data_IF_716975225835
#
_entry.id   IF_716975225835
#
_cell.length_a   1.000
_cell.length_b   1.000
_cell.length_c   1.000
_cell.angle_alpha   90.00
_cell.angle_beta   90.00
_cell.angle_gamma   90.00
#
_symmetry.space_group_name_H-M   'P 1'
#
loop_
_entity.id
_entity.type
_entity.pdbx_description
1 polymer ?
#
# COMPACT_ATOMS: atom_id res chain seq x y z
N UNK A 1 -37.11 3.67 10.19
CA UNK A 1 -36.11 4.01 11.60
C UNK A 1 -35.98 5.63 11.02
N UNK A 2 -36.10 5.89 12.34
CA UNK A 2 -35.20 7.49 12.58
C UNK A 2 -33.80 7.47 12.31
N UNK A 3 -33.00 7.95 11.52
CA UNK A 3 -31.32 7.99 11.37
C UNK A 3 -31.01 8.58 12.74
N UNK A 4 -30.37 8.47 13.42
CA UNK A 4 -29.84 9.08 14.50
C UNK A 4 -28.76 10.04 14.14
N UNK A 5 -28.19 11.40 15.25
CA UNK A 5 -27.37 12.31 15.29
C UNK A 5 -25.86 11.42 15.37
N UNK A 6 -25.95 10.09 15.68
CA UNK A 6 -25.00 9.50 15.68
C UNK A 6 -24.52 8.54 14.15
N UNK A 7 -25.49 8.39 13.97
CA UNK A 7 -25.32 8.01 12.13
C UNK A 7 -24.72 9.00 11.25
N UNK A 8 -25.67 9.93 11.58
CA UNK A 8 -25.04 11.23 10.75
C UNK A 8 -23.76 11.07 10.27
N UNK A 9 -23.07 11.37 11.93
CA UNK A 9 -21.53 11.79 12.34
C UNK A 9 -20.62 10.96 11.52
N UNK A 10 -21.04 9.61 11.59
CA UNK A 10 -20.88 7.90 11.29
C UNK A 10 -20.36 8.24 9.57
N UNK A 11 -21.87 8.48 9.32
CA UNK A 11 -21.74 8.87 7.69
C UNK A 11 -20.96 9.79 7.22
N UNK A 12 -20.98 11.55 7.76
CA UNK A 12 -19.99 11.64 7.21
C UNK A 12 -18.59 12.09 7.81
N UNK A 13 -18.13 10.96 8.65
CA UNK A 13 -17.05 10.61 8.60
C UNK A 13 -16.53 9.49 7.31
N UNK A 14 -17.46 8.49 7.55
CA UNK A 14 -16.89 7.44 6.75
C UNK A 14 -16.81 8.28 5.47
N UNK A 15 -17.66 9.07 4.86
CA UNK A 15 -17.71 9.47 3.76
C UNK A 15 -16.46 10.88 3.20
N UNK A 16 -16.23 11.30 4.40
CA UNK A 16 -14.45 12.23 4.12
C UNK A 16 -13.49 10.92 3.86
N UNK A 17 -13.62 9.97 4.57
CA UNK A 17 -12.41 9.16 4.53
C UNK A 17 -12.26 8.45 3.44
N UNK A 18 -13.76 8.04 2.90
CA UNK A 18 -13.48 7.75 1.26
C UNK A 18 -13.03 8.76 0.31
N UNK A 19 -13.44 10.14 0.68
CA UNK A 19 -12.97 10.90 -1.14
C UNK A 19 -11.28 10.89 -0.55
N UNK A 20 -10.38 10.91 0.61
CA UNK A 20 -9.58 11.02 0.58
C UNK A 20 -8.82 9.82 0.64
N UNK A 21 -9.48 8.69 0.95
CA UNK A 21 -8.44 7.23 -0.36
C UNK A 21 -8.94 7.65 -1.35
N UNK A 22 -9.86 8.27 -2.23
CA UNK A 22 -9.65 7.97 -3.23
C UNK A 22 -9.11 9.13 -4.03
N UNK A 23 -8.38 10.28 -3.11
CA UNK A 23 -7.43 11.38 -3.61
C UNK A 23 -6.09 10.57 -3.95
N UNK A 24 -5.88 9.67 -2.87
CA UNK A 24 -4.82 9.02 -2.43
C UNK A 24 -4.43 8.65 -3.62
N UNK A 25 -5.73 7.48 -3.92
CA UNK A 25 -5.57 6.65 -5.31
C UNK A 25 -5.12 7.77 -6.58
N UNK A 26 -5.46 8.93 -6.95
CA UNK A 26 -5.16 9.39 -7.86
C UNK A 26 -3.81 10.10 -7.66
N UNK A 27 -3.55 10.43 -6.50
CA UNK A 27 -1.72 11.35 -6.15
C UNK A 27 -0.62 9.83 -6.37
N UNK A 28 -1.32 8.62 -6.47
CA UNK A 28 -0.35 7.21 -6.93
C UNK A 28 -0.60 7.10 -8.21
N UNK A 29 -1.97 7.32 -8.90
CA UNK A 29 -1.59 7.37 -10.24
C UNK A 29 -0.50 8.60 -10.92
N UNK A 30 -1.00 9.65 -10.54
CA UNK A 30 0.10 10.91 -11.46
C UNK A 30 1.02 10.35 -10.53
N UNK A 31 2.00 10.08 -9.80
CA UNK A 31 3.01 9.69 -9.13
C UNK A 31 3.59 8.60 -10.21
N UNK A 32 2.85 7.35 -10.77
CA UNK A 32 3.21 6.47 -11.10
C UNK A 32 3.46 7.15 -12.50
N UNK A 33 3.16 8.16 -13.62
CA UNK A 33 3.30 8.65 -14.48
C UNK A 33 4.26 9.47 -14.24
N UNK A 34 4.88 10.04 -12.86
CA UNK A 34 5.99 11.00 -12.62
C UNK A 34 7.38 9.62 -12.50
N UNK A 35 7.35 8.68 -12.30
CA UNK A 35 7.90 7.99 -12.06
C UNK A 35 8.64 7.51 -13.88
N UNK A 36 7.27 6.71 -14.50
CA UNK A 36 7.68 6.14 -15.62
C UNK A 36 8.51 7.84 -16.82
N UNK A 37 8.04 8.96 -16.33
CA UNK A 37 8.54 9.81 -17.54
C UNK A 37 9.46 10.64 -16.67
N UNK A 38 10.22 10.61 -15.23
CA UNK A 38 11.48 10.74 -14.64
C UNK A 38 11.14 12.04 -14.48
N UNK A 39 9.81 12.78 -14.19
CA UNK A 39 9.78 14.15 -14.42
C UNK A 39 9.96 14.91 -12.81
N UNK A 40 10.51 13.95 -12.01
CA UNK A 40 10.65 14.54 -10.92
C UNK A 40 12.67 14.60 -10.83
N UNK A 41 13.12 14.45 -11.85
CA UNK A 41 14.29 14.56 -11.87
C UNK A 41 14.72 16.11 -12.21
N UNK A 42 13.56 16.74 -12.65
CA UNK A 42 14.06 18.12 -13.21
C UNK A 42 13.95 19.60 -11.99
N UNK A 43 13.56 18.39 -10.87
CA UNK A 43 13.15 19.55 -9.47
C UNK A 43 14.55 19.79 -8.55
N UNK A 44 15.41 18.67 -8.91
CA UNK A 44 17.03 18.91 -8.22
C UNK A 44 17.04 18.22 -6.55
N UNK A 45 15.33 17.39 -7.03
CA UNK A 45 15.48 16.53 -5.75
C UNK A 45 16.32 15.28 -5.48
N UNK A 46 16.87 14.97 -4.19
CA UNK A 46 17.89 13.73 -4.58
C UNK A 46 17.38 12.41 -4.77
N UNK A 47 15.67 12.60 -4.53
CA UNK A 47 15.19 11.19 -4.76
C UNK A 47 13.57 11.14 -5.09
N UNK A 48 12.85 10.62 -5.93
CA UNK A 48 11.53 10.65 -5.91
C UNK A 48 10.62 10.99 -4.58
N UNK A 49 11.26 9.99 -3.73
CA UNK A 49 10.25 10.31 -2.31
C UNK A 49 11.04 11.76 -1.45
N UNK A 50 12.17 12.17 -2.09
CA UNK A 50 12.29 13.49 -1.46
C UNK A 50 11.25 14.31 -2.53
N UNK A 51 11.67 14.56 -3.35
CA UNK A 51 10.65 15.11 -4.49
C UNK A 51 9.12 15.28 -3.82
N UNK A 52 8.43 14.10 -3.50
CA UNK A 52 7.15 13.61 -3.34
C UNK A 52 6.64 14.72 -1.87
N UNK A 53 7.49 13.85 -1.00
CA UNK A 53 7.59 14.26 0.13
C UNK A 53 7.32 16.33 0.41
N UNK A 54 8.30 16.49 -0.35
CA UNK A 54 8.34 18.31 -0.85
C UNK A 54 6.96 18.80 -1.19
N UNK A 55 6.68 17.84 -2.43
CA UNK A 55 5.08 18.14 -2.99
C UNK A 55 3.78 18.09 -1.82
N UNK A 56 3.90 16.92 -1.32
CA UNK A 56 2.90 17.25 -0.45
C UNK A 56 2.83 17.41 0.94
N UNK A 57 3.48 17.94 1.93
CA UNK A 57 3.96 18.69 2.74
C UNK A 57 3.88 17.08 3.83
N UNK A 58 4.35 16.03 3.48
CA UNK A 58 3.94 14.88 4.37
C UNK A 58 5.06 14.74 5.31
N UNK A 59 5.30 13.81 5.78
CA UNK A 59 6.22 12.81 6.55
C UNK A 59 6.98 12.06 5.51
N UNK A 60 8.18 11.68 5.42
CA UNK A 60 8.82 10.91 4.13
C UNK A 60 8.45 9.43 4.40
N UNK A 61 7.81 9.10 5.61
CA UNK A 61 7.47 8.03 5.69
C UNK A 61 5.78 7.53 4.69
N UNK A 62 5.11 8.89 4.71
CA UNK A 62 3.84 8.48 3.81
C UNK A 62 4.09 9.10 2.35
N UNK A 63 5.08 9.63 2.26
CA UNK A 63 5.94 9.79 0.86
C UNK A 63 6.16 8.42 -0.18
N UNK A 64 6.89 7.70 0.70
CA UNK A 64 7.73 6.14 0.69
C UNK A 64 6.38 5.31 0.46
N UNK A 65 5.29 5.46 1.40
CA UNK A 65 3.77 4.52 1.07
C UNK A 65 3.70 4.82 -0.01
N UNK A 66 3.59 6.23 -0.61
CA UNK A 66 3.00 6.57 -2.47
C UNK A 66 3.42 6.08 -3.47
N UNK A 67 4.93 6.20 -3.06
CA UNK A 67 5.58 5.52 -4.10
C UNK A 67 5.83 3.73 -4.32
N UNK A 68 5.60 3.24 -2.92
CA UNK A 68 5.61 1.80 -3.19
C UNK A 68 4.24 0.95 -3.56
N UNK A 69 3.43 1.84 -3.53
CA UNK A 69 1.99 1.75 -4.62
C UNK A 69 1.86 1.73 -5.76
N UNK A 70 2.80 2.86 -5.95
CA UNK A 70 2.76 3.94 -7.56
C UNK A 70 3.73 3.06 -8.37
N UNK A 71 4.69 1.68 -7.66
CA UNK A 71 5.24 1.26 -7.80
C UNK A 71 4.92 -0.31 -8.85
N UNK A 72 4.10 -0.48 -8.03
CA UNK A 72 3.71 -2.04 -7.45
C UNK A 72 2.03 -1.75 -8.73
N UNK A 73 1.34 -0.66 -8.72
CA UNK A 73 0.19 -0.43 -9.24
C UNK A 73 -0.62 -0.70 -10.47
N UNK A 74 0.71 -1.20 -11.76
CA UNK A 74 -0.11 -1.76 -12.79
C UNK A 74 -0.09 -3.36 -12.89
N UNK A 75 0.50 -4.21 -11.92
CA UNK A 75 0.25 -5.36 -11.48
C UNK A 75 -0.93 -5.42 -10.70
N UNK A 76 -1.53 -4.65 -9.89
CA UNK A 76 -2.71 -4.58 -9.35
C UNK A 76 -3.86 -3.55 -9.55
N UNK A 77 -4.60 -4.42 -10.57
CA UNK A 77 -5.82 -3.82 -10.87
C UNK A 77 -6.77 -4.24 -10.07
N UNK A 78 -6.88 -4.92 -9.55
CA UNK A 78 -8.28 -4.91 -8.85
C UNK A 78 -8.13 -4.13 -6.99
N UNK A 79 -6.85 -4.09 -6.28
CA UNK A 79 -6.54 -3.32 -5.24
C UNK A 79 -6.75 -1.70 -6.06
N UNK A 80 -6.49 -1.45 -6.97
CA UNK A 80 -6.14 -0.54 -7.10
C UNK A 80 -7.72 0.46 -7.49
N UNK A 81 -8.42 -0.64 -8.32
CA UNK A 81 -9.45 -0.18 -8.58
C UNK A 81 -10.50 0.13 -6.98
N UNK A 82 -10.73 -1.18 -6.26
CA UNK A 82 -10.74 -0.55 -4.58
C UNK A 82 -10.32 1.04 -3.93
N UNK A 83 -9.12 1.01 -4.15
CA UNK A 83 -8.53 2.45 -3.93
C UNK A 83 -9.22 3.22 -4.46
N UNK A 84 -9.54 3.69 -6.32
CA UNK A 84 -10.06 4.37 -6.61
C UNK A 84 -11.16 4.50 -6.34
N UNK A 85 -12.03 3.45 -6.13
CA UNK A 85 -13.53 3.94 -5.33
C UNK A 85 -13.27 4.32 -3.77
N UNK A 86 -12.42 4.56 -3.41
CA UNK A 86 -12.04 4.81 -1.84
C UNK A 86 -12.54 3.95 -0.64
N UNK A 87 -12.41 2.75 -1.06
CA UNK A 87 -12.73 1.78 -0.44
C UNK A 87 -11.13 1.38 0.76
N UNK A 88 -10.34 1.85 0.18
CA UNK A 88 -8.80 1.24 1.05
C UNK A 88 -8.32 2.48 1.46
N UNK A 89 -7.76 2.42 2.60
CA UNK A 89 -6.82 3.35 3.02
C UNK A 89 -5.25 3.42 2.12
N UNK A 90 -4.47 4.42 2.19
CA UNK A 90 -3.50 4.72 1.47
C UNK A 90 -2.25 3.83 2.25
N UNK A 91 -2.41 3.06 3.75
CA UNK A 91 -1.63 2.50 4.66
C UNK A 91 -2.50 0.89 4.72
N UNK A 92 -3.66 0.80 4.28
CA UNK A 92 -3.80 -0.92 3.97
C UNK A 92 -3.14 -0.90 2.32
N UNK A 93 -3.56 -0.27 1.07
CA UNK A 93 -2.92 -0.51 -0.10
C UNK A 93 -1.47 -0.47 0.27
N UNK A 94 -0.72 0.34 0.60
CA UNK A 94 1.24 0.04 1.07
C UNK A 94 0.89 -1.84 1.50
N UNK A 95 0.19 -2.02 2.43
CA UNK A 95 0.90 -3.21 3.14
C UNK A 95 0.28 -4.05 1.91
N UNK A 96 -1.48 -4.19 1.39
CA UNK A 96 -1.27 -4.91 0.36
C UNK A 96 -0.42 -5.44 -1.00
N UNK A 97 -0.12 -4.52 -1.25
CA UNK A 97 0.75 -4.68 -2.66
C UNK A 97 2.12 -5.12 -2.47
N UNK A 98 2.20 -5.12 -1.16
CA UNK A 98 3.74 -6.07 -1.02
C UNK A 98 3.43 -7.05 -0.79
N UNK A 99 2.13 -8.03 -0.71
CA UNK A 99 1.68 -9.31 -1.14
C UNK A 99 2.17 -9.30 -2.92
N UNK A 100 2.41 -11.05 -3.41
CA UNK A 100 2.65 -11.30 -4.52
C UNK A 100 1.42 -10.66 -5.88
N UNK A 101 1.36 -10.34 -6.61
CA UNK A 101 0.46 -10.14 -7.90
C UNK A 101 -0.84 -10.99 -8.04
N UNK A 102 -0.19 -12.27 -7.65
CA UNK A 102 -1.43 -13.44 -8.17
C UNK A 102 -2.31 -13.47 -6.90
N UNK A 103 -2.06 -12.63 -5.84
CA UNK A 103 -3.09 -12.64 -4.19
C UNK A 103 -3.69 -11.02 -4.75
N UNK A 104 -3.54 -10.47 -6.23
CA UNK A 104 -4.11 -9.24 -5.94
C UNK A 104 -6.16 -8.94 -5.40
N UNK A 105 -6.90 -10.01 -5.90
CA UNK A 105 -8.25 -9.98 -5.86
C UNK A 105 -8.82 -10.74 -4.24
N UNK A 106 -7.67 -11.84 -3.95
CA UNK A 106 -7.98 -12.29 -2.36
C UNK A 106 -7.30 -11.13 -1.66
N UNK A 107 -6.03 -10.67 -1.77
CA UNK A 107 -5.81 -9.58 -0.72
C UNK A 107 -6.81 -8.20 -0.60
N UNK A 108 -7.29 -8.18 -2.23
CA UNK A 108 -8.49 -6.75 -2.40
C UNK A 108 -9.77 -7.03 -1.29
N UNK A 109 -9.73 -8.41 -1.25
CA UNK A 109 -11.29 -8.97 -0.48
C UNK A 109 -10.84 -8.83 1.39
N UNK A 110 -9.98 -9.16 1.39
CA UNK A 110 -9.45 -9.26 2.84
C UNK A 110 -9.10 -7.50 3.34
N UNK A 111 -8.59 -6.90 2.71
CA UNK A 111 -8.02 -5.83 3.41
C UNK A 111 -9.16 -4.84 3.19
N UNK A 112 -10.09 -4.87 2.50
CA UNK A 112 -11.33 -3.97 2.57
C UNK A 112 -11.99 -3.89 3.96
N UNK A 113 -11.59 -5.90 5.01
CA UNK A 113 -12.46 -5.93 6.42
C UNK A 113 -11.43 -6.03 7.16
N UNK A 114 -9.82 -5.49 6.86
CA UNK A 114 -9.16 -6.01 7.65
C UNK A 114 -8.69 -4.76 8.63
N UNK A 115 -7.99 -4.24 9.82
CA UNK A 115 -7.33 -3.23 10.43
C UNK A 115 -6.09 -3.30 9.83
N UNK A 116 -5.36 -2.09 10.06
CA UNK A 116 -4.39 -2.16 9.30
C UNK A 116 -2.55 -3.12 10.23
N UNK A 117 -3.36 -3.44 11.02
CA UNK A 117 -2.66 -4.64 12.02
C UNK A 117 -3.00 -5.75 11.63
N UNK A 118 -4.04 -6.14 11.23
CA UNK A 118 -4.05 -7.84 10.80
C UNK A 118 -3.69 -8.29 9.51
N UNK A 119 -3.77 -6.77 8.35
CA UNK A 119 -3.60 -6.73 7.38
C UNK A 119 -1.90 -6.69 7.11
N UNK A 120 -1.11 -5.96 8.29
CA UNK A 120 0.42 -6.34 8.43
C UNK A 120 0.99 -8.41 8.91
N UNK A 121 -0.24 -8.12 9.90
CA UNK A 121 0.19 -9.67 10.21
C UNK A 121 0.17 -10.84 9.50
N UNK A 122 -0.84 -10.50 8.35
CA UNK A 122 -1.25 -11.48 6.97
C UNK A 122 0.21 -11.52 6.45
N UNK A 123 0.23 -10.22 5.75
CA UNK A 123 1.65 -9.98 5.17
C UNK A 123 2.86 -10.65 5.44
N UNK A 124 3.07 -10.70 6.70
CA UNK A 124 4.11 -11.24 7.17
C UNK A 124 4.27 -12.16 7.51
N UNK A 125 3.32 -13.20 7.69
CA UNK A 125 3.44 -14.13 8.01
C UNK A 125 3.02 -15.41 7.08
N UNK A 126 2.65 -15.06 5.74
CA UNK A 126 2.55 -15.93 4.58
C UNK A 126 3.41 -15.94 4.03
N UNK A 127 4.46 -16.11 4.15
CA UNK A 127 6.07 -16.72 3.16
C UNK A 127 5.66 -16.36 2.00
N UNK A 128 5.09 -15.17 1.28
CA UNK A 128 4.53 -15.35 -0.32
C UNK A 128 5.98 -15.51 -0.91
N UNK A 129 6.14 -16.19 -2.01
CA UNK A 129 7.27 -16.46 -2.92
C UNK A 129 6.85 -15.27 -3.55
N UNK A 130 7.78 -14.42 -3.72
CA UNK A 130 7.56 -13.18 -4.56
C UNK A 130 7.85 -12.79 -5.92
N UNK A 131 7.10 -11.74 -6.21
CA UNK A 131 6.86 -11.53 -7.73
C UNK A 131 8.43 -11.79 -8.28
N UNK A 132 8.54 -12.25 -9.86
CA UNK A 132 9.43 -12.47 -10.35
C UNK A 132 10.21 -11.04 -10.55
N UNK A 133 11.18 -10.51 -10.25
CA UNK A 133 12.02 -9.43 -9.80
C UNK A 133 12.23 -8.34 -8.97
N UNK A 134 10.96 -9.16 -7.85
CA UNK A 134 11.50 -8.93 -6.67
C UNK A 134 12.55 -8.87 -5.81
N UNK A 135 13.16 -8.06 -5.24
CA UNK A 135 14.84 -8.40 -4.34
C UNK A 135 14.11 -9.69 -3.38
N UNK A 136 14.93 -10.62 -3.48
CA UNK A 136 14.43 -12.18 -2.38
C UNK A 136 14.73 -11.13 -1.41
N UNK A 137 13.70 -11.54 -0.47
CA UNK A 137 13.92 -11.25 1.27
C UNK A 137 14.69 -11.79 1.72
N UNK A 138 16.01 -11.08 2.85
CA UNK A 138 16.81 -11.79 3.50
C UNK A 138 16.57 -12.53 4.31
N UNK A 139 16.84 -14.02 4.65
CA UNK A 139 16.07 -14.94 5.72
C UNK A 139 16.20 -14.08 7.10
N UNK A 140 14.96 -14.59 7.62
CA UNK A 140 14.78 -14.03 9.29
C UNK A 140 15.32 -14.83 10.15
N UNK A 141 15.64 -14.34 10.82
CA UNK A 141 16.76 -14.79 12.08
C UNK A 141 15.83 -15.90 12.83
N UNK A 142 14.39 -16.20 12.18
CA UNK A 142 13.90 -17.30 12.71
C UNK A 142 14.53 -18.87 11.87
N UNK A 143 14.32 -18.05 10.76
CA UNK A 143 15.21 -18.95 9.78
C UNK A 143 16.21 -19.31 10.13
N UNK A 144 17.15 -18.99 10.23
CA UNK A 144 18.53 -19.15 10.43
C UNK A 144 18.43 -20.40 11.45
N UNK A 145 17.71 -20.33 12.75
CA UNK A 145 17.66 -21.12 13.91
C UNK A 145 17.41 -22.42 13.73
N UNK A 146 16.49 -22.48 12.69
CA UNK A 146 16.19 -24.09 12.06
C UNK A 146 17.08 -24.48 11.26
N UNK A 147 17.57 -24.03 10.23
CA UNK A 147 18.68 -24.47 9.28
C UNK A 147 19.62 -25.10 9.96
N UNK A 148 20.25 -24.67 11.10
CA UNK A 148 20.92 -25.03 12.36
C UNK A 148 21.20 -26.72 13.23
N UNK A 149 19.89 -27.11 12.78
CA UNK A 149 19.92 -28.65 13.29
C UNK A 149 19.92 -29.69 11.89
N UNK A 150 21.41 -29.19 11.13
CA UNK A 150 21.87 -30.93 11.11
C UNK A 150 22.60 -32.18 11.94
N UNK A 151 21.40 -32.85 12.43
CA UNK A 151 21.74 -34.04 13.16
C UNK A 151 22.92 -34.73 12.62
N UNK A 152 24.03 -34.77 13.42
CA UNK A 152 24.90 -35.66 12.98
C UNK A 152 24.78 -36.72 14.48
#
# INVERSE_FOLDING_TARGET
>A
MVETELDSIYSDVAGVCGHVNAQHARLVRLTQRVLSEHAWEESGCRTAAHWLAWQTGTASSTARKILAVAERARVRPVLMAAFDAGELSLDQMALAVKAPAYTDAEMCGFARNATVTQLSMVVRRYGFEPDPGDPVPAPTERESAEEGVVVG
#
